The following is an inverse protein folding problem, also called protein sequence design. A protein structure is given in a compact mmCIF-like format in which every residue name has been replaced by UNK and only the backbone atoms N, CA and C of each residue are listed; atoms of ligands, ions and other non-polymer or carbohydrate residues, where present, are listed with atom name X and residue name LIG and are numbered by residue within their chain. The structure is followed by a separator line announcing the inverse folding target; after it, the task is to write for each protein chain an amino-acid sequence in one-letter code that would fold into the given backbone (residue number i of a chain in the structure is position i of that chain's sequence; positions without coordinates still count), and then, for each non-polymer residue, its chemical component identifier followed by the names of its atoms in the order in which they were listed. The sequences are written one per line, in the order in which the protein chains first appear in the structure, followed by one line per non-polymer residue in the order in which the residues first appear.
data_IF_994372871829
#
_entry.id   IF_994372871829
#
_cell.length_a   1.000
_cell.length_b   1.000
_cell.length_c   1.000
_cell.angle_alpha   90.00
_cell.angle_beta   90.00
_cell.angle_gamma   90.00
#
_symmetry.space_group_name_H-M   'P 1'
#
loop_
_entity.id
_entity.type
_entity.pdbx_description
1 polymer ?
#
# COMPACT_ATOMS: atom_id res chain seq x y z
N UNK A 1 11.48 21.98 -1.34
CA UNK A 1 12.57 20.83 -0.68
C UNK A 1 12.35 19.58 -0.86
N UNK A 2 12.97 18.44 -1.53
CA UNK A 2 12.70 17.36 -2.11
C UNK A 2 12.60 16.61 -0.55
N UNK A 3 11.95 16.08 -0.42
CA UNK A 3 11.90 15.52 0.86
C UNK A 3 11.85 13.98 0.58
N UNK A 4 13.00 13.44 0.71
CA UNK A 4 13.56 12.41 0.45
C UNK A 4 12.57 11.34 1.10
N UNK A 5 11.24 10.78 1.27
CA UNK A 5 10.68 9.15 2.16
C UNK A 5 11.61 8.91 1.90
N UNK A 6 12.76 7.93 3.14
CA UNK A 6 13.48 7.42 3.12
C UNK A 6 13.34 5.94 3.41
N UNK A 7 12.59 5.81 2.64
CA UNK A 7 11.89 4.16 2.27
C UNK A 7 12.62 3.67 0.80
N UNK A 8 12.60 1.88 0.95
CA UNK A 8 12.67 1.33 -0.84
C UNK A 8 10.95 0.96 -1.17
N UNK A 9 11.08 1.45 -2.52
CA UNK A 9 10.07 0.26 -3.31
C UNK A 9 10.52 -0.54 -4.12
N UNK A 10 9.96 -1.71 -4.03
CA UNK A 10 9.55 -2.67 -5.15
C UNK A 10 8.30 -2.40 -5.69
N UNK A 11 8.47 -1.99 -7.03
CA UNK A 11 7.51 -1.69 -8.21
C UNK A 11 7.38 -2.84 -9.34
N UNK A 12 6.08 -3.11 -9.61
CA UNK A 12 5.78 -3.96 -10.61
C UNK A 12 4.74 -4.73 -10.59
N UNK A 13 4.27 -5.35 -12.74
CA UNK A 13 3.11 -5.68 -12.80
C UNK A 13 2.63 -6.43 -12.09
N UNK A 14 1.57 -7.36 -12.31
CA UNK A 14 1.21 -8.61 -11.21
C UNK A 14 2.12 -9.92 -12.11
N UNK A 15 2.29 -10.78 -11.03
CA UNK A 15 3.19 -12.29 -10.72
C UNK A 15 4.58 -11.72 -11.74
N UNK A 16 4.73 -10.37 -11.24
CA UNK A 16 6.47 -9.92 -11.30
C UNK A 16 7.42 -10.72 -10.52
N UNK A 17 6.87 -11.38 -9.58
CA UNK A 17 7.85 -12.24 -8.72
C UNK A 17 7.87 -10.76 -7.16
N UNK A 18 7.35 -9.92 -7.49
CA UNK A 18 7.42 -8.72 -6.02
C UNK A 18 7.69 -9.39 -4.80
N UNK A 19 6.71 -10.13 -4.31
CA UNK A 19 6.72 -11.01 -2.88
C UNK A 19 7.94 -11.52 -2.44
N UNK A 20 7.98 -12.40 -3.65
CA UNK A 20 9.26 -12.94 -3.40
C UNK A 20 10.88 -12.12 -3.34
N UNK A 21 10.62 -10.94 -4.28
CA UNK A 21 12.05 -10.57 -4.01
C UNK A 21 12.38 -9.48 -2.73
N UNK A 22 10.81 -8.83 -2.38
CA UNK A 22 10.58 -8.18 -0.86
C UNK A 22 11.32 -8.99 0.21
N UNK A 23 10.44 -10.16 0.34
CA UNK A 23 11.24 -11.27 0.98
C UNK A 23 12.73 -12.09 1.11
N UNK A 24 13.35 -12.05 -0.20
CA UNK A 24 14.89 -12.36 -0.13
C UNK A 24 15.42 -11.05 0.27
N UNK A 25 14.84 -9.80 -0.14
CA UNK A 25 15.59 -8.44 0.28
C UNK A 25 15.54 -8.88 1.64
N UNK A 26 14.16 -8.88 2.43
CA UNK A 26 14.43 -8.40 4.06
C UNK A 26 15.15 -9.54 4.86
N UNK A 27 15.04 -11.00 4.12
CA UNK A 27 15.85 -12.00 4.99
C UNK A 27 17.89 -11.23 4.87
N UNK A 28 17.77 -10.67 3.61
CA UNK A 28 19.13 -10.47 3.12
C UNK A 28 19.28 -9.29 4.54
N UNK A 29 18.91 -8.41 4.57
CA UNK A 29 19.01 -7.31 5.17
C UNK A 29 18.54 -7.67 7.38
N UNK A 30 18.24 -8.56 7.43
CA UNK A 30 17.59 -9.11 9.01
C UNK A 30 19.21 -9.28 9.38
N UNK A 31 20.53 -9.45 9.23
CA UNK A 31 21.41 -8.96 9.93
C UNK A 31 21.96 -7.65 10.64
N UNK A 32 21.47 -6.43 9.86
CA UNK A 32 21.79 -5.35 10.24
C UNK A 32 20.60 -4.35 10.56
N UNK A 33 19.38 -4.67 9.74
CA UNK A 33 17.98 -3.92 10.91
C UNK A 33 16.88 -4.99 10.47
N UNK A 34 15.63 -4.48 11.41
CA UNK A 34 14.78 -5.14 11.05
C UNK A 34 14.13 -4.80 8.87
N UNK A 35 13.43 -4.98 8.67
CA UNK A 35 12.65 -4.72 7.76
C UNK A 35 11.03 -4.83 7.73
N UNK A 36 9.82 -3.68 7.02
CA UNK A 36 8.53 -4.00 7.26
C UNK A 36 8.04 -3.50 6.50
N UNK A 37 7.42 -4.66 5.02
CA UNK A 37 6.97 -4.05 4.43
C UNK A 37 5.35 -3.62 4.09
N UNK A 38 5.36 -2.04 3.67
CA UNK A 38 3.81 -1.63 3.37
C UNK A 38 3.42 -2.09 1.43
N UNK A 39 2.34 -2.90 1.90
CA UNK A 39 1.24 -3.25 0.66
C UNK A 39 1.21 -1.63 -0.16
N UNK A 40 1.45 -2.07 -1.37
CA UNK A 40 1.18 -0.99 -2.17
C UNK A 40 0.07 -1.20 -3.40
N UNK A 41 -1.17 -2.02 -2.95
CA UNK A 41 -1.77 -2.89 -3.43
C UNK A 41 -3.41 -2.37 -3.18
N UNK A 42 -4.12 -2.11 -4.49
CA UNK A 42 -5.64 -1.04 -3.94
C UNK A 42 -6.61 -2.88 -4.02
N UNK A 43 -6.26 -3.66 -3.90
CA UNK A 43 -7.55 -4.91 -3.90
C UNK A 43 -6.56 -5.74 -2.61
N UNK A 44 -5.44 -5.72 -2.41
CA UNK A 44 -4.58 -6.54 -0.73
C UNK A 44 -5.26 -5.88 0.34
N UNK A 45 -6.02 -4.78 0.33
CA UNK A 45 -6.69 -4.05 1.47
C UNK A 45 -7.57 -4.49 2.04
N UNK A 46 -8.50 -5.15 1.41
CA UNK A 46 -9.51 -5.95 1.85
C UNK A 46 -9.97 -6.83 2.30
N UNK A 47 -10.69 -7.40 3.12
CA UNK A 47 -10.48 -8.74 4.01
C UNK A 47 -11.52 -9.66 3.53
N UNK A 48 -11.12 -10.80 3.14
CA UNK A 48 -11.98 -12.04 2.98
C UNK A 48 -11.51 -12.25 1.65
N UNK A 49 -11.16 -10.80 1.11
CA UNK A 49 -10.45 -11.16 -0.78
C UNK A 49 -8.97 -11.75 -1.07
N UNK A 50 -8.87 -13.06 -1.20
CA UNK A 50 -7.28 -13.70 -0.88
C UNK A 50 -7.10 -14.08 -1.70
N UNK A 51 -7.90 -14.92 -2.56
CA UNK A 51 -7.74 -15.68 -4.12
C UNK A 51 -7.09 -14.66 -4.86
N UNK A 52 -8.38 -14.33 -5.45
CA UNK A 52 -8.61 -13.44 -6.47
C UNK A 52 -7.78 -12.10 -6.96
N UNK A 53 -6.77 -11.71 -5.69
CA UNK A 53 -5.97 -10.74 -4.86
C UNK A 53 -4.46 -11.29 -5.51
N UNK A 54 -4.31 -12.57 -5.21
CA UNK A 54 -3.03 -13.25 -4.67
C UNK A 54 -2.37 -12.41 -3.90
N UNK A 55 -2.87 -12.59 -2.36
CA UNK A 55 -2.49 -11.92 -1.24
C UNK A 55 -1.38 -12.93 -0.98
N UNK A 56 -0.87 -12.56 0.08
CA UNK A 56 0.54 -13.09 0.34
C UNK A 56 -0.08 -13.88 1.32
N UNK A 57 0.55 -15.59 1.49
CA UNK A 57 0.04 -16.56 2.33
C UNK A 57 0.16 -15.88 3.72
N UNK A 58 -0.70 -16.71 4.75
CA UNK A 58 -0.33 -16.55 6.21
C UNK A 58 1.36 -16.50 6.58
N UNK A 59 2.25 -17.64 5.59
CA UNK A 59 3.83 -18.29 5.94
C UNK A 59 4.36 -16.80 5.49
N UNK A 60 3.96 -16.29 4.65
CA UNK A 60 4.63 -15.35 3.71
C UNK A 60 4.13 -14.32 5.11
N UNK A 61 3.22 -14.08 5.26
CA UNK A 61 3.04 -12.53 6.17
C UNK A 61 4.07 -13.08 7.43
N UNK A 62 3.75 -14.16 8.53
CA UNK A 62 4.93 -14.21 9.35
C UNK A 62 6.24 -14.41 9.04
N UNK A 63 6.68 -14.35 8.11
CA UNK A 63 8.22 -14.28 7.62
C UNK A 63 8.63 -12.70 7.90
N UNK A 64 8.02 -11.93 7.24
CA UNK A 64 8.25 -10.08 7.33
C UNK A 64 7.27 -9.31 7.73
N UNK A 65 6.70 -8.60 8.87
CA UNK A 65 5.60 -7.78 9.12
C UNK A 65 5.17 -7.41 7.86
N UNK A 66 3.47 -7.23 7.37
CA UNK A 66 3.09 -6.70 6.67
C UNK A 66 2.11 -5.93 7.14
N UNK A 67 2.23 -4.48 6.17
CA UNK A 67 1.20 -3.28 6.47
C UNK A 67 0.15 -3.41 5.44
N UNK A 68 -1.20 -2.66 5.60
CA UNK A 68 -2.16 -2.41 5.12
C UNK A 68 -2.59 -3.84 4.00
N UNK A 69 -2.72 -4.61 4.54
CA UNK A 69 -3.46 -6.07 4.00
C UNK A 69 -4.65 -6.11 5.07
N UNK A 70 -5.96 -6.39 4.20
CA UNK A 70 -7.08 -6.66 5.59
C UNK A 70 -7.24 -5.75 6.20
N UNK A 71 -7.67 -4.53 5.94
CA UNK A 71 -7.66 -3.08 6.72
C UNK A 71 -9.24 -2.54 6.63
N UNK A 72 -9.61 -3.15 5.25
CA UNK A 72 -10.86 -2.60 4.67
C UNK A 72 -12.10 -3.96 4.96
N UNK A 73 -13.37 -3.61 4.86
CA UNK A 73 -14.03 -4.27 4.56
C UNK A 73 -14.39 -3.78 3.04
N UNK A 74 -14.63 -5.08 2.44
CA UNK A 74 -15.03 -5.10 0.65
C UNK A 74 -16.13 -3.75 0.51
N UNK A 75 -17.16 -3.56 1.23
CA UNK A 75 -17.91 -2.73 1.19
C UNK A 75 -17.33 -1.25 1.32
N UNK A 76 -16.41 -1.15 1.64
CA UNK A 76 -16.20 0.31 2.42
C UNK A 76 -15.20 0.76 0.92
N UNK A 77 -14.85 1.74 0.58
CA UNK A 77 -14.17 2.33 -0.48
C UNK A 77 -12.77 2.57 0.24
N UNK A 78 -11.51 2.35 -0.76
CA UNK A 78 -10.28 2.87 -0.25
C UNK A 78 -9.92 4.03 -1.04
N UNK A 79 -9.41 5.13 -0.53
CA UNK A 79 -8.91 5.98 -1.37
C UNK A 79 -7.32 5.81 -1.57
N UNK A 80 -6.39 6.81 -3.10
CA UNK A 80 -5.29 6.97 -2.68
C UNK A 80 -4.89 8.25 -1.86
N UNK A 81 -5.68 9.05 -1.36
CA UNK A 81 -5.43 9.77 -0.61
C UNK A 81 -5.45 9.40 1.35
N UNK A 82 -6.45 8.57 1.32
CA UNK A 82 -6.12 7.54 2.35
C UNK A 82 -5.01 6.82 2.18
N UNK A 83 -4.54 5.77 1.41
CA UNK A 83 -3.29 5.70 1.08
C UNK A 83 -1.93 6.34 1.48
N UNK A 84 -2.18 7.51 0.95
CA UNK A 84 -1.00 8.54 1.37
C UNK A 84 -0.67 8.83 2.67
N UNK A 85 -2.28 9.39 3.88
CA UNK A 85 -1.71 9.26 4.83
C UNK A 85 -1.25 8.07 5.63
N UNK A 86 -1.83 6.59 5.33
CA UNK A 86 -1.36 5.31 5.90
C UNK A 86 -0.01 4.89 6.24
N UNK A 87 0.21 5.59 4.44
CA UNK A 87 1.69 5.36 4.39
C UNK A 87 2.73 6.09 4.82
N UNK A 88 2.34 6.98 4.93
CA UNK A 88 3.03 8.56 4.86
C UNK A 88 3.40 7.79 7.11
N UNK A 89 2.29 7.76 7.47
CA UNK A 89 2.35 7.61 9.29
C UNK A 89 2.94 6.09 9.22
N UNK A 90 2.86 5.04 8.55
CA UNK A 90 3.48 3.87 8.55
C UNK A 90 4.95 3.78 8.42
N UNK A 91 5.37 4.79 7.91
CA UNK A 91 6.74 5.13 6.97
C UNK A 91 7.61 5.91 8.70
N UNK A 92 6.65 6.13 8.96
CA UNK A 92 7.40 7.19 10.20
C UNK A 92 7.67 5.86 11.20
N UNK A 93 6.95 5.22 11.63
CA UNK A 93 6.28 4.52 12.53
C UNK A 93 7.48 3.41 12.66
N UNK A 94 7.02 3.08 11.32
CA UNK A 94 8.55 2.01 11.13
C UNK A 94 10.21 2.01 11.09
N UNK A 95 10.34 3.56 11.08
CA UNK A 95 11.74 4.20 11.31
C UNK A 95 11.87 4.31 12.39
N UNK A 96 10.84 4.87 12.87
CA UNK A 96 11.16 5.16 14.95
C UNK A 96 11.22 3.80 15.20
N UNK A 97 10.94 3.02 15.07
CA UNK A 97 11.30 1.42 15.52
C UNK A 97 12.43 0.65 14.98
N UNK A 98 13.32 1.63 14.40
CA UNK A 98 14.94 1.21 13.52
C UNK A 98 14.68 0.44 13.14
N UNK A 99 13.74 0.17 11.87
CA UNK A 99 13.63 -0.89 10.69
C UNK A 99 13.24 0.09 9.47
N UNK A 100 13.51 -0.73 8.07
CA UNK A 100 13.57 -0.20 6.85
C UNK A 100 11.91 -0.31 6.25
N UNK A 101 11.38 0.67 5.96
CA UNK A 101 9.86 0.43 5.04
C UNK A 101 10.23 0.47 4.03
N UNK A 102 9.72 -0.89 3.67
CA UNK A 102 10.07 -1.38 2.30
C UNK A 102 8.76 -1.51 1.55
N UNK A 103 8.03 -0.68 0.57
CA UNK A 103 6.95 -0.50 -0.21
C UNK A 103 6.73 -1.04 -1.38
N UNK A 104 5.95 -2.07 -1.29
CA UNK A 104 5.91 -3.51 -2.31
C UNK A 104 4.50 -3.45 -3.03
N UNK A 105 4.38 -3.39 -4.36
CA UNK A 105 3.06 -3.30 -5.10
C UNK A 105 2.86 -2.62 -6.58
N UNK A 106 1.56 -2.94 -7.12
CA UNK A 106 1.44 -2.56 -8.42
C UNK A 106 0.38 -1.39 -8.31
N UNK A 107 -0.40 -0.75 -7.70
CA UNK A 107 -0.94 0.15 -7.85
C UNK A 107 -0.10 1.44 -8.26
N UNK A 108 0.08 1.74 -8.94
CA UNK A 108 1.19 2.93 -9.60
C UNK A 108 0.55 4.37 -9.34
N UNK A 109 -1.04 4.89 -9.45
CA UNK A 109 -1.25 5.31 -9.04
C UNK A 109 -1.12 6.09 -7.44
N UNK A 110 -1.10 4.82 -6.62
CA UNK A 110 -1.02 4.97 -5.30
C UNK A 110 0.38 5.31 -5.13
N UNK A 111 1.35 5.22 -5.70
CA UNK A 111 3.37 4.83 -6.02
C UNK A 111 3.15 7.05 -6.12
N UNK A 112 2.54 7.22 -7.13
CA UNK A 112 2.57 8.61 -7.91
C UNK A 112 1.79 9.78 -6.17
N UNK A 113 0.82 9.01 -5.96
CA UNK A 113 -0.21 10.05 -5.06
C UNK A 113 0.87 10.03 -3.70
N UNK A 114 1.93 8.73 -3.58
CA UNK A 114 2.67 8.93 -2.34
C UNK A 114 4.30 9.83 -2.89
N UNK A 115 4.70 9.85 -3.91
CA UNK A 115 5.94 10.86 -4.38
C UNK A 115 5.36 12.08 -4.63
N UNK A 116 4.80 12.91 -5.15
CA UNK A 116 4.41 13.60 -5.99
C UNK A 116 3.26 14.52 -4.48
N UNK A 117 2.51 13.98 -4.21
CA UNK A 117 1.37 14.12 -3.21
C UNK A 117 0.08 14.37 -3.99
N UNK A 118 -1.10 14.54 -3.69
CA UNK A 118 -2.14 14.65 -3.92
C UNK A 118 -2.76 16.17 -3.53
N UNK A 119 -3.88 16.68 -4.23
CA UNK A 119 -4.18 18.54 -4.17
C UNK A 119 -5.46 17.43 -3.18
N UNK A 120 -5.95 18.94 -2.14
CA UNK A 120 -6.57 18.97 -1.09
C UNK A 120 -7.83 19.27 -1.95
N UNK A 121 -8.61 18.06 -2.23
CA UNK A 121 -9.89 18.10 -3.25
C UNK A 121 -11.10 17.56 -2.05
N UNK A 122 -12.01 17.98 -2.15
CA UNK A 122 -13.11 17.36 -1.18
C UNK A 122 -13.78 15.84 -1.79
N UNK A 123 -13.45 15.32 -0.86
CA UNK A 123 -14.51 13.66 -0.82
C UNK A 123 -15.34 13.62 -1.73
N UNK A 124 -15.63 12.19 -2.07
CA UNK A 124 -16.57 12.09 -2.95
C UNK A 124 -18.19 12.74 -2.42
N UNK A 125 -19.02 12.97 -3.26
CA UNK A 125 -19.82 13.36 -2.82
C UNK A 125 -21.47 12.03 -3.26
N UNK A 126 -21.84 11.62 -2.72
CA UNK A 126 -22.38 10.37 -3.30
C UNK A 126 -24.03 11.18 -3.98
N UNK A 127 -24.62 12.19 -3.61
CA UNK A 127 -25.66 12.66 -3.74
C UNK A 127 -25.23 13.45 -5.66
N UNK A 128 -24.27 13.99 -5.23
CA UNK A 128 -23.43 14.54 -6.25
C UNK A 128 -23.42 13.57 -7.46
N UNK A 129 -22.89 12.55 -7.20
CA UNK A 129 -22.89 10.92 -7.99
C UNK A 129 -23.61 10.94 -8.57
N UNK A 130 -25.10 10.57 -7.69
CA UNK A 130 -26.13 10.11 -8.26
C UNK A 130 -26.66 10.93 -9.03
N UNK A 131 -26.77 12.16 -8.84
CA UNK A 131 -27.28 13.17 -9.90
C UNK A 131 -26.52 13.25 -11.11
N UNK A 132 -25.38 13.38 -11.22
CA UNK A 132 -24.59 12.54 -12.51
C UNK A 132 -24.89 11.62 -13.24
N UNK A 133 -25.05 10.20 -12.95
CA UNK A 133 -25.36 9.32 -13.17
C UNK A 133 -26.47 9.04 -13.69
N UNK A 134 -28.00 9.76 -13.65
CA UNK A 134 -29.05 10.79 -13.59
C UNK A 134 -28.70 11.09 -15.47
N UNK A 135 -27.68 11.80 -15.54
CA UNK A 135 -28.01 12.95 -16.40
C UNK A 135 -26.98 12.09 -17.74
N UNK A 136 -26.17 10.98 -17.22
CA UNK A 136 -25.49 10.30 -18.23
C UNK A 136 -26.35 8.97 -18.96
N UNK A 137 -27.63 9.16 -18.21
CA UNK A 137 -28.42 7.43 -19.02
C UNK A 137 -29.33 8.54 -19.65
#
# INVERSE_FOLDING_TARGET
MTSTLPAIAIAGPTASGKTASALALADALAPRMPVEIISVDSALVYRGMDIGTAKPTRAEQAAVPHHLIDIRDPLQAYSAAEFVQDATRLISEIRARGALPLLVGGTMLYFKALFDGIDDMPPADPAVRARLEAQAA
#
